data_IF_314062561942
#
_entry.id   IF_314062561942
#
_cell.length_a   1.000
_cell.length_b   1.000
_cell.length_c   1.000
_cell.angle_alpha   90.00
_cell.angle_beta   90.00
_cell.angle_gamma   90.00
#
_symmetry.space_group_name_H-M   'P 1'
#
loop_
_entity.id
_entity.type
_entity.pdbx_description
1 polymer ?
#
# COMPACT_ATOMS: atom_id res chain seq x y z
N UNK A 1 -49.13 80.60 -17.90
CA UNK A 1 -47.95 79.63 -18.80
C UNK A 1 -46.98 79.14 -17.63
N UNK A 2 -46.42 77.53 -18.20
CA UNK A 2 -45.59 77.25 -17.87
C UNK A 2 -44.74 76.97 -16.39
N UNK A 3 -44.91 76.53 -15.55
CA UNK A 3 -43.80 74.97 -15.44
C UNK A 3 -42.83 75.35 -14.55
N UNK A 4 -42.68 74.55 -13.27
CA UNK A 4 -41.90 73.83 -13.51
C UNK A 4 -42.02 72.60 -11.85
N UNK A 5 -41.82 71.61 -11.95
CA UNK A 5 -42.00 70.51 -10.81
C UNK A 5 -40.76 69.95 -11.06
N UNK A 6 -40.57 70.12 -9.32
CA UNK A 6 -39.53 69.30 -8.72
C UNK A 6 -39.17 68.37 -9.09
N UNK A 7 -37.78 67.66 -9.53
CA UNK A 7 -36.81 66.64 -8.93
C UNK A 7 -35.79 66.79 -7.95
N UNK A 8 -35.58 66.21 -6.77
CA UNK A 8 -34.78 65.91 -6.15
C UNK A 8 -34.11 64.73 -6.66
N UNK A 9 -32.71 64.62 -7.39
CA UNK A 9 -31.95 63.57 -7.45
C UNK A 9 -31.09 63.23 -6.16
N UNK A 10 -31.52 62.16 -5.64
CA UNK A 10 -30.93 61.51 -4.66
C UNK A 10 -29.62 60.28 -5.45
N UNK A 11 -28.59 60.56 -4.85
CA UNK A 11 -27.63 60.22 -5.87
C UNK A 11 -27.31 58.89 -5.11
N UNK A 12 -28.09 57.62 -4.98
CA UNK A 12 -27.62 56.55 -4.14
C UNK A 12 -26.27 55.67 -4.96
N UNK A 13 -25.43 56.50 -4.25
CA UNK A 13 -23.86 55.52 -4.67
C UNK A 13 -24.35 54.07 -3.91
N UNK A 14 -24.91 52.99 -4.65
CA UNK A 14 -24.90 51.55 -4.08
C UNK A 14 -23.48 51.02 -3.95
N UNK A 15 -22.74 51.24 -2.55
CA UNK A 15 -21.55 50.03 -2.73
C UNK A 15 -22.21 48.84 -2.66
N UNK A 16 -21.58 48.25 -4.03
CA UNK A 16 -22.11 46.86 -3.67
C UNK A 16 -20.56 46.32 -3.66
N UNK A 17 -20.21 45.99 -2.56
CA UNK A 17 -19.61 45.67 -1.70
C UNK A 17 -19.51 44.12 -2.01
N UNK A 18 -18.78 44.16 -3.38
CA UNK A 18 -18.15 42.80 -3.50
C UNK A 18 -17.42 41.96 -2.14
N UNK A 19 -17.95 41.11 -2.63
CA UNK A 19 -17.58 39.92 -1.14
C UNK A 19 -16.43 39.07 -1.87
N UNK A 20 -14.96 39.68 -1.94
CA UNK A 20 -14.32 38.87 -2.35
C UNK A 20 -14.15 37.60 -1.55
N UNK A 21 -14.90 36.66 -2.07
CA UNK A 21 -14.50 35.07 -0.71
C UNK A 21 -13.41 35.10 -0.60
N UNK A 22 -12.89 35.70 1.25
CA UNK A 22 -11.70 34.51 1.37
C UNK A 22 -11.17 33.35 0.95
N UNK A 23 -10.61 32.94 -0.24
CA UNK A 23 -10.00 31.20 -0.36
C UNK A 23 -9.06 31.19 0.39
N UNK A 24 -9.66 29.94 1.81
CA UNK A 24 -8.86 30.22 2.49
C UNK A 24 -7.23 29.45 1.90
N UNK A 25 -6.37 29.80 2.18
CA UNK A 25 -5.08 28.79 1.73
C UNK A 25 -4.80 27.54 1.41
N UNK A 26 -5.07 26.93 0.39
CA UNK A 26 -4.99 25.61 -0.03
C UNK A 26 -3.92 24.64 1.32
N UNK A 27 -4.80 23.60 1.48
CA UNK A 27 -4.42 22.87 2.17
C UNK A 27 -3.33 21.80 2.06
N UNK A 28 -2.06 22.23 1.79
CA UNK A 28 -1.06 21.07 1.02
C UNK A 28 -0.81 19.83 2.04
N UNK A 29 -0.89 18.49 1.49
CA UNK A 29 -0.58 17.87 2.03
C UNK A 29 0.74 16.63 1.60
N UNK A 30 1.54 16.21 2.48
CA UNK A 30 2.41 15.42 1.87
C UNK A 30 2.61 13.76 1.70
N UNK A 31 2.21 13.26 0.29
CA UNK A 31 2.30 11.59 0.70
C UNK A 31 3.85 11.19 0.22
N UNK A 32 4.13 10.39 1.21
CA UNK A 32 5.39 9.81 1.00
C UNK A 32 5.15 8.45 0.44
N UNK A 33 5.74 7.41 -0.34
CA UNK A 33 6.23 5.75 -0.94
C UNK A 33 7.59 5.47 -1.19
N UNK A 34 8.05 4.36 -0.59
CA UNK A 34 9.06 3.81 -1.27
C UNK A 34 8.85 3.55 -2.77
N UNK A 35 8.33 3.41 -3.82
CA UNK A 35 7.69 2.63 -4.90
C UNK A 35 8.47 3.60 -6.31
N UNK A 36 9.39 3.36 -6.78
CA UNK A 36 9.97 4.30 -8.45
C UNK A 36 8.34 4.91 -9.21
N UNK A 37 8.65 5.91 -9.63
CA UNK A 37 7.81 6.97 -10.41
C UNK A 37 7.56 6.20 -11.71
N UNK A 38 7.98 4.96 -12.02
CA UNK A 38 7.28 4.01 -12.93
C UNK A 38 6.81 2.90 -12.37
N UNK A 39 6.48 2.87 -11.26
CA UNK A 39 5.25 2.05 -10.98
C UNK A 39 4.07 2.26 -10.88
N UNK A 40 2.80 1.60 -10.92
CA UNK A 40 1.82 1.67 -10.87
C UNK A 40 1.16 2.68 -9.36
N UNK A 41 1.97 2.37 -8.16
CA UNK A 41 1.68 2.97 -6.78
C UNK A 41 1.94 4.16 -7.23
N UNK A 42 2.90 4.96 -7.76
CA UNK A 42 3.34 6.14 -8.40
C UNK A 42 1.93 7.22 -8.77
N UNK A 43 1.50 6.65 -9.99
CA UNK A 43 1.04 7.19 -11.17
C UNK A 43 -0.72 7.20 -10.34
N UNK A 44 -0.90 6.07 -9.65
CA UNK A 44 -2.53 5.73 -8.75
C UNK A 44 -2.13 7.03 -8.11
N UNK A 45 -0.90 7.58 -7.13
CA UNK A 45 -0.84 8.91 -5.93
C UNK A 45 -1.48 10.08 -6.73
N UNK A 46 -0.58 10.23 -7.81
CA UNK A 46 -1.03 11.37 -8.70
C UNK A 46 -1.98 11.80 -9.57
N UNK A 47 -2.55 10.72 -9.65
CA UNK A 47 -4.27 10.79 -10.58
C UNK A 47 -5.25 11.00 -9.30
N UNK A 48 -5.62 9.92 -8.48
CA UNK A 48 -5.98 10.73 -6.62
C UNK A 48 -5.83 11.83 -6.16
N UNK A 49 -4.67 12.72 -6.50
CA UNK A 49 -4.52 13.82 -6.18
C UNK A 49 -4.81 15.04 -6.98
N UNK A 50 -4.95 14.36 -8.13
CA UNK A 50 -5.20 15.43 -9.43
C UNK A 50 -6.73 15.73 -9.07
N UNK A 51 -7.57 14.55 -8.54
CA UNK A 51 -8.81 14.39 -8.51
C UNK A 51 -9.36 14.75 -6.95
N UNK A 52 -8.67 14.73 -6.31
CA UNK A 52 -8.80 15.45 -4.90
C UNK A 52 -8.51 17.09 -5.11
N UNK A 53 -7.92 17.82 -5.76
CA UNK A 53 -7.63 18.72 -6.42
C UNK A 53 -8.80 19.55 -7.03
N UNK A 54 -9.21 18.78 -8.18
CA UNK A 54 -10.32 18.80 -9.07
C UNK A 54 -12.07 19.16 -8.19
N UNK A 55 -11.80 18.16 -7.26
CA UNK A 55 -13.06 17.59 -6.19
C UNK A 55 -13.16 18.52 -5.36
N UNK A 56 -11.95 19.27 -4.55
CA UNK A 56 -11.85 20.32 -3.66
C UNK A 56 -11.59 21.71 -4.05
N UNK A 57 -11.88 22.01 -5.65
CA UNK A 57 -11.29 23.47 -6.22
C UNK A 57 -10.35 23.99 -5.60
N UNK A 58 -9.20 22.69 -5.57
CA UNK A 58 -8.06 23.12 -4.94
C UNK A 58 -7.96 23.79 -3.77
N UNK A 59 -8.72 23.82 -2.78
CA UNK A 59 -8.71 23.98 -1.59
C UNK A 59 -7.36 22.45 -0.53
N UNK A 60 -7.42 21.31 -1.26
CA UNK A 60 -6.71 20.17 -1.23
C UNK A 60 -5.87 19.96 -2.46
N UNK A 61 -4.12 20.06 -1.81
CA UNK A 61 -3.36 20.17 -2.57
C UNK A 61 -2.55 18.95 -2.53
N UNK A 62 -2.20 17.48 -2.82
CA UNK A 62 -1.19 16.68 -2.68
C UNK A 62 0.03 16.52 -3.43
N UNK A 63 1.55 16.84 -2.28
CA UNK A 63 2.71 16.79 -3.06
C UNK A 63 2.82 15.37 -2.72
N UNK A 64 3.48 14.95 -3.71
CA UNK A 64 3.96 13.08 -3.51
C UNK A 64 5.63 12.92 -3.71
N UNK A 65 5.67 12.23 -2.98
CA UNK A 65 7.26 11.76 -2.59
C UNK A 65 7.81 10.32 -2.62
N UNK A 66 7.83 10.09 -4.15
CA UNK A 66 8.17 8.87 -4.52
C UNK A 66 9.67 7.94 -3.78
N UNK A 67 9.63 7.28 -4.26
CA UNK A 67 10.94 6.52 -4.33
C UNK A 67 11.92 6.67 -3.07
N UNK A 68 11.30 6.28 -2.00
CA UNK A 68 11.79 7.03 -0.34
C UNK A 68 12.41 8.14 -0.42
N UNK A 69 12.33 9.17 -0.96
CA UNK A 69 12.83 10.44 -0.75
C UNK A 69 12.47 11.48 0.43
N UNK A 70 11.39 10.91 1.20
CA UNK A 70 11.39 11.04 3.13
C UNK A 70 11.57 10.31 3.94
N UNK A 71 12.31 9.48 3.20
CA UNK A 71 12.78 8.14 4.42
C UNK A 71 12.64 6.70 4.03
N UNK A 72 12.27 5.70 4.72
CA UNK A 72 12.19 4.00 4.79
C UNK A 72 10.54 3.87 5.37
N UNK A 73 9.87 3.24 4.75
CA UNK A 73 8.37 2.64 5.51
C UNK A 73 8.48 2.20 6.44
N UNK A 74 9.33 1.94 7.09
CA UNK A 74 9.15 1.47 8.61
C UNK A 74 9.46 2.52 9.76
N UNK A 75 9.81 3.95 8.85
CA UNK A 75 9.56 5.23 10.42
C UNK A 75 8.18 6.07 9.75
N UNK A 76 7.10 5.62 8.95
CA UNK A 76 6.21 6.64 8.30
C UNK A 76 5.16 6.23 9.20
N UNK A 77 5.25 5.56 10.36
CA UNK A 77 4.20 5.87 11.21
C UNK A 77 4.39 6.86 12.26
N UNK A 78 5.56 7.31 12.72
CA UNK A 78 6.52 7.65 13.39
C UNK A 78 6.26 9.09 13.03
N UNK A 79 6.34 9.26 11.43
CA UNK A 79 6.48 10.81 10.66
C UNK A 79 5.00 10.82 10.62
N UNK A 80 4.17 10.13 10.35
CA UNK A 80 2.59 10.65 10.39
C UNK A 80 1.70 11.20 11.91
N UNK A 81 2.69 10.52 12.68
CA UNK A 81 2.34 10.64 14.26
C UNK A 81 2.62 11.91 14.18
N UNK A 82 4.27 12.39 13.80
CA UNK A 82 4.76 14.10 14.23
C UNK A 82 4.39 15.21 13.17
N UNK A 83 3.48 14.53 12.20
CA UNK A 83 3.22 15.44 11.20
C UNK A 83 4.23 15.66 9.86
N UNK A 84 5.16 15.20 10.12
CA UNK A 84 6.75 14.93 8.91
C UNK A 84 6.04 14.92 7.79
N UNK A 85 5.26 13.81 8.04
CA UNK A 85 4.78 13.70 6.54
C UNK A 85 3.08 13.59 6.89
N UNK A 86 2.34 13.46 6.01
CA UNK A 86 0.52 13.76 6.45
C UNK A 86 0.07 12.24 5.46
N UNK A 87 0.30 11.84 4.25
CA UNK A 87 0.05 10.30 3.87
C UNK A 87 1.35 9.88 3.99
N UNK A 88 0.80 8.41 3.64
CA UNK A 88 1.66 7.65 3.02
C UNK A 88 1.07 6.40 2.58
N UNK A 89 1.37 5.27 1.44
CA UNK A 89 1.58 4.13 1.42
C UNK A 89 2.40 3.08 2.25
N UNK A 90 1.71 2.44 3.11
CA UNK A 90 2.23 1.49 4.19
C UNK A 90 1.50 0.27 3.75
N UNK A 91 2.69 -0.68 3.87
CA UNK A 91 1.98 -2.01 3.34
C UNK A 91 1.11 -2.39 4.94
N UNK A 92 -0.21 -3.24 4.86
CA UNK A 92 -0.90 -3.86 6.14
C UNK A 92 0.43 -4.54 7.19
N UNK A 93 1.38 -5.33 6.54
CA UNK A 93 2.02 -6.42 7.20
C UNK A 93 3.01 -5.27 8.26
N UNK A 94 3.35 -4.07 8.03
CA UNK A 94 4.24 -3.39 8.48
C UNK A 94 3.19 -2.30 9.55
N UNK A 95 1.97 -1.77 9.26
CA UNK A 95 1.07 -1.54 9.95
C UNK A 95 0.92 -2.29 10.70
N UNK A 96 1.37 -3.79 11.02
CA UNK A 96 0.87 -4.64 12.17
C UNK A 96 2.33 -4.33 13.44
N UNK A 97 3.05 -3.73 13.14
CA UNK A 97 4.17 -3.01 14.04
C UNK A 97 3.46 -2.19 15.15
N UNK A 98 2.14 -1.67 14.73
CA UNK A 98 1.84 -0.58 15.50
C UNK A 98 0.17 -1.07 15.72
N UNK A 99 0.28 -1.87 15.28
CA UNK A 99 -1.50 -2.97 15.53
C UNK A 99 -1.51 -4.36 15.33
N UNK A 100 -0.37 -5.16 16.10
CA UNK A 100 -0.38 -6.79 15.72
C UNK A 100 -1.47 -7.34 15.14
N UNK A 101 -2.84 -7.34 15.61
CA UNK A 101 -3.69 -8.40 14.64
C UNK A 101 -3.83 -8.19 13.55
N UNK A 102 -3.55 -6.89 12.73
CA UNK A 102 -3.67 -6.96 11.12
C UNK A 102 -2.94 -7.62 10.32
N UNK A 103 -1.42 -8.25 11.52
CA UNK A 103 -0.43 -9.20 11.11
C UNK A 103 -0.89 -10.56 10.06
N UNK A 104 -2.03 -10.57 10.69
CA UNK A 104 -3.07 -12.05 10.83
C UNK A 104 -2.54 -12.00 8.83
N UNK A 105 -3.24 -10.50 8.21
CA UNK A 105 -3.07 -10.96 6.19
C UNK A 105 -2.20 -11.41 5.86
N UNK A 106 -0.74 -11.08 5.94
CA UNK A 106 0.44 -11.93 5.66
C UNK A 106 0.51 -13.32 6.33
N UNK A 107 -0.33 -13.95 6.78
CA UNK A 107 0.21 -15.32 7.05
C UNK A 107 0.35 -16.38 5.38
N UNK A 108 1.36 -16.73 5.50
CA UNK A 108 1.74 -17.38 4.02
C UNK A 108 0.18 -18.40 3.61
N UNK A 109 0.23 -17.69 2.58
CA UNK A 109 -0.74 -18.85 1.44
C UNK A 109 -2.47 -18.60 2.57
N UNK A 110 -2.61 -17.34 3.25
CA UNK A 110 -3.80 -16.70 3.95
C UNK A 110 -4.93 -17.11 2.73
N UNK A 111 -4.39 -16.25 1.51
CA UNK A 111 -5.07 -15.65 0.80
C UNK A 111 -4.89 -16.63 -0.61
N UNK A 112 -6.09 -16.97 -1.28
CA UNK A 112 -5.52 -17.90 -2.76
C UNK A 112 -5.34 -17.10 -4.24
N UNK A 113 -6.16 -16.17 -4.34
CA UNK A 113 -5.94 -15.16 -5.71
C UNK A 113 -6.07 -13.97 -5.49
N UNK A 114 -6.54 -12.84 -6.09
CA UNK A 114 -6.76 -11.25 -5.57
C UNK A 114 -8.46 -11.13 -5.46
N UNK A 115 -9.10 -12.17 -6.08
CA UNK A 115 -10.48 -11.90 -5.47
C UNK A 115 -11.02 -12.22 -4.40
N UNK A 116 -9.79 -13.52 -3.31
CA UNK A 116 -10.09 -13.35 -1.96
C UNK A 116 -9.98 -12.16 -1.46
N UNK A 117 -8.70 -11.54 -1.94
CA UNK A 117 -8.37 -10.31 -1.54
C UNK A 117 -9.34 -8.78 -1.57
N UNK A 118 -9.89 -9.18 -2.62
CA UNK A 118 -10.81 -8.32 -2.94
C UNK A 118 -12.20 -8.65 -1.64
N UNK A 119 -12.60 -9.85 -1.48
CA UNK A 119 -13.79 -9.88 -0.82
C UNK A 119 -13.51 -9.76 0.75
N UNK A 120 -11.89 -9.90 1.16
CA UNK A 120 -11.44 -9.37 2.66
C UNK A 120 -11.55 -7.71 2.62
N UNK A 121 -11.13 -7.14 1.29
CA UNK A 121 -11.28 -5.66 2.03
C UNK A 121 -12.19 -5.15 1.52
N UNK A 122 -13.52 -5.80 1.93
CA UNK A 122 -14.76 -5.36 1.73
C UNK A 122 -15.45 -6.03 2.87
N UNK A 123 -15.24 -6.95 3.75
CA UNK A 123 -15.95 -7.49 5.28
C UNK A 123 -15.71 -7.00 6.08
N UNK A 124 -16.40 -7.47 7.15
CA UNK A 124 -16.54 -7.07 8.55
C UNK A 124 -15.36 -7.69 9.02
N UNK A 125 -14.47 -8.21 8.75
CA UNK A 125 -13.23 -8.81 9.32
C UNK A 125 -12.29 -7.91 9.31
N UNK A 126 -12.61 -7.28 7.97
CA UNK A 126 -11.20 -6.20 7.87
C UNK A 126 -11.80 -4.78 8.56
N UNK A 127 -12.91 -4.00 8.57
CA UNK A 127 -13.51 -3.53 9.12
C UNK A 127 -13.16 -3.16 10.68
N UNK A 128 -13.12 -4.22 11.05
CA UNK A 128 -12.79 -4.32 12.72
C UNK A 128 -11.56 -4.11 12.54
N UNK A 129 -10.64 -4.76 12.34
CA UNK A 129 -9.02 -4.66 11.88
C UNK A 129 -8.80 -2.83 11.59
N UNK A 130 -9.23 -2.52 10.85
CA UNK A 130 -8.94 -1.17 10.33
C UNK A 130 -9.51 -0.30 11.84
N UNK A 131 -10.31 -0.78 12.20
CA UNK A 131 -10.90 0.25 13.37
C UNK A 131 -10.05 0.18 14.59
N UNK A 132 -9.21 -1.05 14.62
CA UNK A 132 -8.43 -1.60 15.88
C UNK A 132 -7.17 -0.70 15.51
N UNK A 133 -6.96 -0.98 14.70
CA UNK A 133 -5.47 0.27 14.25
C UNK A 133 -5.80 1.43 14.28
N UNK A 134 -6.81 2.34 14.05
CA UNK A 134 -7.28 3.74 13.97
C UNK A 134 -7.35 3.86 15.47
N UNK A 135 -7.58 2.98 16.20
CA UNK A 135 -8.01 3.67 17.87
C UNK A 135 -6.13 3.58 18.79
N UNK A 136 -5.61 2.05 18.14
CA UNK A 136 -4.11 2.31 18.48
C UNK A 136 -3.26 3.18 17.99
N UNK A 137 -3.34 3.33 16.65
CA UNK A 137 -1.62 3.96 16.61
C UNK A 137 -2.54 5.45 16.26
N UNK A 138 -3.90 6.06 15.93
CA UNK A 138 -4.28 7.42 15.59
C UNK A 138 -4.00 7.88 14.59
N UNK A 139 -3.66 7.10 13.55
CA UNK A 139 -3.08 7.44 12.19
C UNK A 139 -4.91 6.75 11.46
N UNK A 140 -5.36 6.89 10.64
CA UNK A 140 -6.38 6.80 9.77
C UNK A 140 -5.96 6.05 8.57
N UNK A 141 -6.71 4.48 8.47
CA UNK A 141 -6.36 3.93 7.16
C UNK A 141 -7.30 4.14 6.23
N UNK A 142 -7.59 5.10 5.56
CA UNK A 142 -8.50 5.55 4.54
C UNK A 142 -8.52 4.33 3.74
N UNK A 143 -7.81 3.87 3.03
CA UNK A 143 -8.29 2.69 1.87
C UNK A 143 -7.18 1.34 2.26
N UNK A 144 -7.25 0.07 1.32
CA UNK A 144 -5.98 -0.45 1.34
C UNK A 144 -6.31 -1.22 0.15
N UNK A 145 -4.87 -1.24 -0.97
CA UNK A 145 -5.15 -1.50 -2.22
C UNK A 145 -4.29 -2.55 -2.16
N UNK A 146 -4.44 -3.49 -3.23
CA UNK A 146 -3.89 -5.03 -4.00
C UNK A 146 -2.90 -4.66 -4.34
N UNK A 147 -1.34 -5.32 -3.25
CA UNK A 147 0.44 -4.66 -3.13
C UNK A 147 0.18 -5.79 -5.00
N UNK A 148 0.09 -7.10 -4.74
CA UNK A 148 0.68 -8.17 -5.57
C UNK A 148 0.65 -9.19 -4.81
N UNK A 149 0.93 -10.33 -5.64
CA UNK A 149 1.27 -11.49 -5.25
C UNK A 149 2.77 -11.39 -5.03
N UNK A 150 3.29 -11.87 -3.61
CA UNK A 150 4.88 -11.83 -3.48
C UNK A 150 5.73 -13.07 -4.43
N UNK A 151 6.66 -13.18 -4.81
CA UNK A 151 7.52 -13.84 -5.05
C UNK A 151 8.84 -13.78 -4.53
N UNK A 152 9.66 -14.93 -4.55
CA UNK A 152 10.99 -14.92 -4.67
C UNK A 152 11.70 -14.66 -5.50
N UNK A 153 12.84 -13.47 -5.56
CA UNK A 153 14.01 -13.75 -6.56
C UNK A 153 15.44 -14.37 -5.49
N UNK A 154 16.54 -15.04 -6.14
CA UNK A 154 17.61 -15.38 -5.90
C UNK A 154 18.40 -15.48 -6.89
N UNK A 155 20.21 -15.29 -5.96
CA UNK A 155 21.27 -15.89 -6.74
C UNK A 155 20.90 -17.07 -6.82
N UNK A 156 20.37 -18.16 -6.75
CA UNK A 156 20.56 -19.36 -7.17
C UNK A 156 18.42 -20.22 -7.14
N UNK A 157 18.03 -21.06 -8.50
CA UNK A 157 17.26 -21.30 -8.50
C UNK A 157 16.64 -22.15 -6.73
N UNK A 158 14.83 -21.89 -6.88
CA UNK A 158 14.73 -22.47 -6.07
C UNK A 158 13.49 -22.73 -6.30
N UNK A 159 13.28 -24.51 -6.77
CA UNK A 159 12.26 -25.11 -6.97
C UNK A 159 11.51 -25.45 -6.09
N UNK A 160 11.87 -25.92 -4.81
CA UNK A 160 11.34 -26.17 -3.63
C UNK A 160 11.82 -25.75 -2.24
N UNK A 161 11.11 -25.79 -1.23
CA UNK A 161 11.48 -25.24 -0.11
C UNK A 161 12.83 -25.59 1.13
N UNK A 162 13.08 -27.01 0.39
CA UNK A 162 14.98 -26.82 0.73
C UNK A 162 15.62 -26.28 -0.08
N UNK A 163 15.58 -25.73 -1.10
CA UNK A 163 16.47 -25.05 -2.12
C UNK A 163 16.63 -23.09 -1.34
N UNK A 164 15.49 -22.74 -0.33
CA UNK A 164 15.66 -21.89 0.45
C UNK A 164 16.17 -21.79 2.06
N UNK A 165 16.53 -23.17 2.42
CA UNK A 165 17.30 -23.01 3.42
C UNK A 165 18.62 -22.87 3.66
N UNK A 166 18.72 -21.83 4.33
CA UNK A 166 20.29 -21.11 4.60
C UNK A 166 20.21 -19.93 3.96
N UNK A 167 19.62 -19.90 3.07
CA UNK A 167 19.45 -18.59 2.55
C UNK A 167 18.93 -17.16 3.10
N UNK A 168 19.86 -16.11 2.69
CA UNK A 168 20.06 -14.70 3.27
C UNK A 168 18.65 -13.69 2.20
N UNK A 169 17.53 -14.51 2.57
CA UNK A 169 16.70 -13.87 2.29
C UNK A 169 15.75 -12.71 3.23
N UNK A 170 16.03 -11.15 2.06
CA UNK A 170 15.50 -10.41 2.75
C UNK A 170 14.46 -10.28 2.33
N UNK A 171 14.26 -9.39 3.48
CA UNK A 171 12.67 -9.04 3.91
C UNK A 171 12.35 -7.45 4.49
N UNK A 172 11.18 -7.20 4.14
CA UNK A 172 10.65 -5.80 4.62
C UNK A 172 10.77 -6.37 6.08
N UNK A 173 11.08 -4.78 6.97
CA UNK A 173 11.30 -4.92 8.88
C UNK A 173 9.96 -5.05 9.50
N UNK A 174 9.08 -6.11 9.32
CA UNK A 174 7.62 -6.50 9.91
C UNK A 174 8.03 -8.06 10.51
N UNK A 175 7.13 -8.33 11.30
CA UNK A 175 7.02 -9.85 11.93
C UNK A 175 6.09 -10.69 10.43
N UNK A 176 5.07 -10.05 9.76
CA UNK A 176 4.75 -10.95 8.96
C UNK A 176 5.74 -11.77 7.90
N UNK A 177 6.67 -10.65 7.57
CA UNK A 177 7.25 -11.11 6.32
C UNK A 177 8.61 -12.22 6.92
N UNK A 178 8.58 -12.13 8.39
CA UNK A 178 9.90 -13.20 8.69
C UNK A 178 9.22 -14.96 8.94
N UNK A 179 7.92 -14.88 8.92
CA UNK A 179 7.48 -16.34 9.15
C UNK A 179 7.77 -16.74 7.63
N UNK A 180 7.73 -16.36 6.28
CA UNK A 180 7.77 -16.52 5.51
C UNK A 180 9.32 -17.62 4.99
N UNK A 181 10.26 -16.65 5.19
CA UNK A 181 10.96 -16.98 5.70
C UNK A 181 11.86 -18.31 6.18
N UNK A 182 10.82 -17.88 7.88
CA UNK A 182 11.07 -19.15 8.83
C UNK A 182 10.61 -20.46 8.23
N UNK A 183 9.52 -20.82 7.91
CA UNK A 183 8.55 -21.51 7.27
C UNK A 183 9.96 -22.43 5.84
N UNK A 184 10.08 -21.53 5.53
CA UNK A 184 11.49 -22.16 4.30
C UNK A 184 12.68 -22.76 5.10
N UNK A 185 12.76 -22.36 5.97
CA UNK A 185 14.02 -22.32 6.64
C UNK A 185 15.32 -21.22 6.26
N UNK A 186 14.64 -20.32 5.86
CA UNK A 186 15.89 -19.41 5.59
C UNK A 186 16.02 -18.29 6.48
N UNK A 187 17.04 -17.67 6.35
CA UNK A 187 17.69 -16.90 7.36
C UNK A 187 17.44 -15.40 6.74
N UNK A 188 15.84 -14.91 7.79
CA UNK A 188 15.08 -13.60 7.28
C UNK A 188 16.22 -12.13 7.48
N UNK A 189 16.60 -11.30 6.79
CA UNK A 189 17.55 -10.12 6.93
C UNK A 189 16.90 -8.88 6.44
N UNK A 190 16.26 -7.94 7.46
CA UNK A 190 15.08 -7.39 7.43
C UNK A 190 16.46 -6.09 6.87
N UNK A 191 15.84 -5.61 5.86
CA UNK A 191 16.53 -3.63 5.42
C UNK A 191 15.23 -3.16 4.82
N UNK A 192 15.55 -1.47 4.84
CA UNK A 192 15.25 -0.77 4.31
C UNK A 192 15.29 -1.11 2.61
N UNK A 193 13.53 -0.79 1.62
CA UNK A 193 13.72 -0.87 0.27
C UNK A 193 14.50 -0.48 -0.51
N UNK A 194 14.94 0.56 -0.45
CA UNK A 194 16.24 1.65 -1.13
C UNK A 194 17.50 0.79 -1.08
N UNK A 195 17.65 -0.12 -0.14
CA UNK A 195 19.36 -0.84 -0.26
C UNK A 195 18.77 -1.97 -0.62
N UNK A 196 17.86 -2.50 -1.15
CA UNK A 196 18.05 -3.79 -1.76
C UNK A 196 18.45 -4.21 -2.73
N UNK A 197 18.52 -3.18 -3.92
CA UNK A 197 19.58 -3.52 -5.02
C UNK A 197 21.15 -3.69 -5.15
N UNK A 198 21.63 -3.27 -3.93
CA UNK A 198 22.92 -2.70 -3.55
C UNK A 198 23.14 -4.00 -2.85
N UNK A 199 22.79 -4.64 -1.59
CA UNK A 199 22.53 -5.52 -1.14
C UNK A 199 22.66 -7.51 -1.64
N UNK A 200 21.60 -7.15 -3.02
CA UNK A 200 21.22 -8.58 -4.30
C UNK A 200 23.13 -8.53 -4.43
N UNK A 201 22.93 -6.85 -5.32
CA UNK A 201 24.84 -7.04 -5.85
C UNK A 201 26.00 -7.64 -5.72
N UNK A 202 26.07 -6.97 -4.24
CA UNK A 202 27.40 -7.11 -3.57
C UNK A 202 27.03 -8.82 -2.81
N UNK A 203 26.06 -9.63 -3.09
CA UNK A 203 25.82 -10.67 -2.65
C UNK A 203 25.58 -10.34 -0.64
N UNK A 204 25.48 -9.98 0.43
CA UNK A 204 25.27 -9.80 1.52
C UNK A 204 24.10 -10.29 1.58
N UNK A 205 22.99 -10.31 0.57
CA UNK A 205 21.88 -10.95 0.88
C UNK A 205 21.87 -12.29 -0.42
N UNK A 206 21.38 -12.70 -0.48
CA UNK A 206 21.00 -14.21 -1.51
C UNK A 206 19.82 -13.79 -2.51
N UNK A 207 18.67 -13.58 -1.84
CA UNK A 207 17.45 -13.45 -1.96
C UNK A 207 16.39 -12.33 -1.83
N UNK A 208 15.60 -11.56 -2.62
CA UNK A 208 14.23 -11.51 -1.87
C UNK A 208 12.90 -11.90 -2.44
N UNK A 209 12.23 -10.86 -1.31
CA UNK A 209 10.45 -11.32 -2.30
C UNK A 209 9.27 -9.67 -2.07
N UNK A 210 8.82 -9.78 -3.39
CA UNK A 210 8.22 -9.05 -3.77
C UNK A 210 7.09 -9.42 -5.31
N UNK A 211 6.61 -8.76 -5.44
CA UNK A 211 5.26 -8.54 -6.72
C UNK A 211 6.28 -8.09 -7.58
N UNK A 212 5.75 -9.10 -9.08
CA UNK A 212 7.00 -9.01 -10.35
C UNK A 212 6.74 -7.71 -10.53
N UNK A 213 5.20 -6.82 -10.76
CA UNK A 213 6.20 -5.54 -11.41
C UNK A 213 6.86 -4.87 -10.36
N UNK A 214 7.18 -5.18 -9.33
CA UNK A 214 8.25 -4.33 -8.03
C UNK A 214 9.33 -4.93 -8.40
N UNK A 215 9.98 -6.19 -8.91
CA UNK A 215 10.87 -6.97 -9.05
C UNK A 215 11.36 -6.32 -10.60
N UNK A 216 10.45 -5.96 -11.26
CA UNK A 216 11.11 -4.87 -12.77
C UNK A 216 11.33 -3.82 -12.51
N UNK A 217 10.28 -2.90 -11.78
CA UNK A 217 10.63 -1.48 -11.97
C UNK A 217 12.43 -1.09 -10.73
N UNK A 218 12.75 -2.21 -9.44
CA UNK A 218 13.79 -1.90 -8.96
C UNK A 218 14.93 -3.05 -10.02
N UNK A 219 14.58 -3.06 -10.64
CA UNK A 219 15.78 -4.44 -11.71
C UNK A 219 16.24 -5.53 -11.00
N UNK A 220 15.52 -5.97 -10.22
CA UNK A 220 16.21 -7.22 -9.83
C UNK A 220 16.84 -7.89 -10.25
N UNK A 221 16.39 -8.12 -11.29
CA UNK A 221 16.69 -9.27 -12.69
C UNK A 221 18.04 -9.24 -13.16
N UNK A 222 18.59 -7.87 -12.83
CA UNK A 222 20.12 -7.52 -13.00
C UNK A 222 20.99 -7.85 -12.21
N UNK A 223 20.42 -8.33 -10.87
CA UNK A 223 21.52 -9.09 -9.79
C UNK A 223 20.63 -10.16 -9.33
N UNK A 224 20.12 -10.85 -10.14
CA UNK A 224 19.44 -12.38 -9.83
C UNK A 224 19.18 -12.99 -10.52
N UNK A 225 19.20 -14.52 -10.27
CA UNK A 225 19.39 -15.43 -11.26
C UNK A 225 18.28 -15.90 -12.25
N UNK A 226 17.14 -16.01 -10.95
CA UNK A 226 15.98 -17.06 -10.97
C UNK A 226 14.71 -15.65 -10.37
N UNK A 227 13.66 -15.73 -10.72
CA UNK A 227 12.51 -15.42 -9.94
C UNK A 227 11.43 -16.46 -10.37
N UNK A 228 10.92 -17.00 -8.23
CA UNK A 228 9.99 -18.33 -8.54
C UNK A 228 9.33 -17.86 -7.90
N UNK A 229 7.89 -18.22 -8.87
CA UNK A 229 6.41 -17.60 -8.31
C UNK A 229 5.69 -18.96 -7.59
N UNK A 230 6.63 -18.32 -6.20
CA UNK A 230 5.48 -19.37 -5.13
C UNK A 230 4.56 -18.70 -4.27
N UNK A 231 4.27 -16.96 -4.69
CA UNK A 231 2.65 -16.56 -4.85
C UNK A 231 2.56 -16.77 -3.34
N UNK A 232 3.20 -16.69 -2.38
CA UNK A 232 3.20 -17.29 -0.65
C UNK A 232 2.62 -16.07 -0.40
N UNK A 233 2.20 -14.94 -1.03
CA UNK A 233 1.47 -13.58 -0.18
C UNK A 233 0.82 -13.11 -1.05
N UNK A 234 -0.44 -12.81 -1.09
CA UNK A 234 -1.09 -11.67 -1.71
C UNK A 234 -1.05 -10.40 -0.97
N UNK A 235 -0.30 -9.56 -1.04
CA UNK A 235 0.30 -8.47 -0.05
C UNK A 235 -0.80 -7.32 -0.43
N UNK A 236 -0.90 -6.38 0.41
CA UNK A 236 -1.93 -5.01 0.32
C UNK A 236 -1.44 -3.88 1.49
N UNK A 237 -1.30 -2.85 0.50
CA UNK A 237 -0.91 -1.62 1.28
C UNK A 237 -1.73 -0.51 1.72
N UNK A 238 -2.25 -0.23 2.56
CA UNK A 238 -2.44 1.24 3.50
C UNK A 238 -2.35 2.17 2.82
N UNK A 239 -3.53 3.22 2.26
CA UNK A 239 -3.33 4.53 2.56
C UNK A 239 -3.32 5.18 3.62
N UNK A 240 -2.58 5.85 4.30
CA UNK A 240 -2.37 6.11 6.00
C UNK A 240 -2.57 7.68 5.74
N UNK A 241 -3.51 8.04 6.54
CA UNK A 241 -3.14 9.34 6.61
C UNK A 241 -3.36 10.03 7.81
N UNK A 242 -1.91 11.15 8.55
CA UNK A 242 -1.98 11.54 9.60
C UNK A 242 -3.39 12.48 10.68
N UNK A 243 -3.79 12.46 11.69
CA UNK A 243 -4.33 12.96 12.27
C UNK A 243 -4.17 14.47 12.20
N UNK A 244 -3.32 14.97 12.05
CA UNK A 244 -2.65 16.50 12.07
C UNK A 244 -3.30 17.14 10.28
N UNK A 245 -2.94 16.33 9.59
CA UNK A 245 -3.45 16.30 8.20
C UNK A 245 -5.23 16.54 8.31
N UNK A 246 -5.72 15.48 8.94
CA UNK A 246 -7.36 15.84 9.04
C UNK A 246 -7.77 16.82 9.52
N UNK A 247 -6.57 17.34 10.80
CA UNK A 247 -7.47 18.44 11.44
C UNK A 247 -7.09 19.61 10.61
N UNK A 248 -6.29 19.92 9.27
CA UNK A 248 -5.89 20.83 8.76
C UNK A 248 -7.10 21.21 7.91
N UNK A 249 -8.10 20.04 7.17
CA UNK A 249 -8.92 19.91 6.14
C UNK A 249 -10.61 20.67 7.10
N UNK A 250 -11.12 20.83 6.29
CA UNK A 250 -12.39 21.24 6.59
C UNK A 250 -13.00 20.21 6.58
N UNK A 251 -14.74 19.60 7.18
CA UNK A 251 -15.10 18.14 7.59
C UNK A 251 -15.27 18.05 6.20
N UNK A 252 -16.20 18.90 5.02
CA UNK A 252 -16.31 18.53 3.95
C UNK A 252 -15.22 17.92 2.70
N UNK A 253 -14.03 18.66 2.74
CA UNK A 253 -12.93 18.41 2.15
C UNK A 253 -12.23 16.57 2.61
N UNK A 254 -12.14 16.44 3.78
CA UNK A 254 -11.97 15.33 4.77
C UNK A 254 -13.22 14.33 3.39
N UNK A 255 -14.41 14.42 3.92
CA UNK A 255 -15.39 13.71 3.02
C UNK A 255 -15.01 13.76 1.74
N UNK A 256 -14.83 14.69 0.82
CA UNK A 256 -14.65 14.25 -0.87
C UNK A 256 -12.81 13.41 -0.91
N UNK A 257 -11.78 14.31 -0.05
CA UNK A 257 -10.63 13.33 -0.05
C UNK A 257 -10.88 11.52 0.12
N UNK A 258 -11.70 10.99 1.12
CA UNK A 258 -12.02 10.02 1.46
C UNK A 258 -12.62 9.23 0.39
N UNK A 259 -13.67 10.14 -0.30
CA UNK A 259 -14.71 9.17 -1.04
C UNK A 259 -13.41 9.16 -2.31
N UNK A 260 -12.74 9.89 -2.56
CA UNK A 260 -11.96 9.58 -4.00
C UNK A 260 -10.88 8.63 -3.62
N UNK A 261 -10.14 8.68 -2.61
CA UNK A 261 -9.03 7.25 -2.28
C UNK A 261 -10.04 6.31 -2.18
N UNK A 262 -10.94 6.26 -1.53
CA UNK A 262 -11.55 4.59 -1.50
C UNK A 262 -12.53 3.84 -2.63
N UNK A 263 -12.84 5.19 -3.45
CA UNK A 263 -13.34 4.87 -5.03
C UNK A 263 -11.93 4.26 -5.89
N UNK A 264 -11.06 4.89 -5.73
CA UNK A 264 -9.83 5.10 -6.71
C UNK A 264 -8.92 3.91 -6.59
N UNK A 265 -8.56 3.43 -4.71
CA UNK A 265 -8.53 2.54 -4.54
C UNK A 265 -8.81 1.13 -4.74
N UNK A 266 -9.96 1.03 -5.17
CA UNK A 266 -10.96 -0.32 -6.21
C UNK A 266 -10.39 -0.38 -7.22
N UNK A 267 -10.08 0.68 -8.14
CA UNK A 267 -9.57 0.59 -9.78
C UNK A 267 -8.14 0.86 -9.62
N UNK A 268 -7.52 0.94 -8.59
CA UNK A 268 -5.83 0.65 -8.43
C UNK A 268 -5.39 -1.01 -8.11
N UNK A 269 -6.33 -1.39 -7.50
CA UNK A 269 -6.51 -2.83 -7.50
C UNK A 269 -6.48 -3.77 -8.47
N UNK A 270 -7.43 -3.40 -9.54
CA UNK A 270 -7.92 -4.22 -10.73
C UNK A 270 -6.56 -3.60 -11.80
N UNK A 271 -5.99 -2.74 -11.55
CA UNK A 271 -4.68 -2.59 -12.30
C UNK A 271 -3.65 -3.28 -12.22
N UNK A 272 -3.05 -3.59 -11.07
CA UNK A 272 -2.35 -4.29 -10.57
C UNK A 272 -2.41 -6.00 -10.89
N UNK A 273 -3.43 -6.62 -11.11
CA UNK A 273 -3.64 -7.62 -11.46
C UNK A 273 -3.26 -7.70 -12.89
N UNK A 274 -3.70 -6.77 -13.38
CA UNK A 274 -3.30 -6.67 -14.86
C UNK A 274 -1.75 -6.47 -15.42
N UNK A 275 -1.16 -5.65 -14.38
CA UNK A 275 0.40 -5.38 -14.41
C UNK A 275 0.95 -6.89 -13.76
N UNK A 276 0.35 -7.53 -12.94
CA UNK A 276 1.66 -8.96 -12.83
C UNK A 276 1.43 -9.55 -14.02
N UNK A 277 0.46 -10.07 -14.78
CA UNK A 277 0.33 -10.88 -15.70
C UNK A 277 1.64 -10.41 -17.08
N UNK A 278 1.32 -8.69 -17.39
CA UNK A 278 2.57 -8.14 -17.97
C UNK A 278 3.97 -8.39 -17.77
N UNK A 279 4.08 -8.34 -16.26
CA UNK A 279 5.39 -8.16 -15.34
C UNK A 279 5.68 -9.40 -15.82
N UNK A 280 5.17 -10.79 -15.33
CA UNK A 280 6.06 -12.32 -15.97
C UNK A 280 6.36 -12.32 -17.09
N UNK A 281 5.64 -11.56 -18.35
CA UNK A 281 5.93 -11.89 -19.74
C UNK A 281 7.15 -11.21 -20.20
N UNK A 282 7.59 -9.98 -19.65
CA UNK A 282 8.53 -8.80 -19.35
C UNK A 282 9.69 -9.86 -18.63
N UNK A 283 9.67 -9.93 -17.74
CA UNK A 283 10.67 -10.73 -16.83
C UNK A 283 11.41 -12.07 -17.73
N UNK A 284 10.26 -12.65 -18.45
CA UNK A 284 11.00 -13.44 -19.29
C UNK A 284 12.05 -13.15 -20.47
N UNK A 285 11.65 -11.81 -20.84
CA UNK A 285 12.57 -11.07 -21.86
C UNK A 285 13.69 -11.03 -21.63
N UNK A 286 14.15 -10.18 -20.24
CA UNK A 286 15.16 -9.77 -19.39
C UNK A 286 16.28 -11.14 -19.22
N UNK A 287 15.91 -12.32 -19.50
CA UNK A 287 16.88 -13.22 -19.47
C UNK A 287 16.82 -13.85 -17.65
N UNK A 288 15.98 -13.21 -16.90
CA UNK A 288 16.16 -14.39 -15.15
C UNK A 288 15.24 -15.54 -15.86
N UNK A 289 15.76 -16.34 -15.06
CA UNK A 289 14.98 -17.64 -14.93
C UNK A 289 13.36 -17.51 -14.79
N UNK A 290 12.38 -17.65 -14.97
CA UNK A 290 11.23 -17.61 -14.21
C UNK A 290 10.91 -19.10 -13.89
N UNK A 291 10.35 -19.32 -12.76
CA UNK A 291 10.16 -20.48 -11.91
C UNK A 291 9.04 -20.73 -11.44
N UNK A 292 7.90 -21.81 -12.15
CA UNK A 292 7.03 -22.27 -11.32
C UNK A 292 6.77 -23.24 -10.72
N UNK A 293 7.13 -23.31 -9.69
CA UNK A 293 7.07 -24.81 -8.80
C UNK A 293 6.16 -25.06 -8.72
N UNK A 294 6.12 -26.54 -8.17
CA UNK A 294 4.81 -27.15 -7.43
C UNK A 294 4.74 -25.96 -6.08
N UNK A 295 3.44 -25.37 -6.17
CA UNK A 295 3.32 -24.35 -4.39
C UNK A 295 3.29 -25.64 -3.32
N UNK A 296 2.37 -26.71 -3.83
CA UNK A 296 1.77 -28.09 -2.67
C UNK A 296 2.74 -27.65 -1.64
N UNK A 297 4.01 -27.95 -1.86
CA UNK A 297 5.39 -28.48 -0.55
C UNK A 297 5.40 -27.08 0.00
N UNK A 298 5.47 -26.47 -0.68
CA UNK A 298 5.64 -24.37 -0.29
C UNK A 298 4.35 -24.23 0.81
N UNK A 299 3.37 -24.48 0.54
CA UNK A 299 2.13 -24.50 1.72
C UNK A 299 2.38 -26.00 2.84
N UNK A 300 2.56 -26.67 2.59
CA UNK A 300 2.69 -27.99 3.49
C UNK A 300 3.78 -27.20 4.41
N UNK A 301 4.90 -26.99 3.91
CA UNK A 301 6.60 -26.33 4.96
C UNK A 301 5.72 -25.24 5.77
N UNK A 302 4.67 -24.07 4.83
CA UNK A 302 4.36 -23.25 5.88
C UNK A 302 3.77 -23.34 7.10
N UNK A 303 2.41 -24.34 6.76
CA UNK A 303 1.60 -24.63 7.69
C UNK A 303 1.87 -25.74 8.44
N UNK A 304 3.49 -26.73 8.16
CA UNK A 304 3.86 -27.05 9.20
C UNK A 304 4.58 -26.51 10.76
N UNK A 305 5.43 -25.13 9.94
CA UNK A 305 6.26 -24.77 10.96
C UNK A 305 5.64 -23.10 11.24
N UNK A 306 5.28 -23.00 10.98
CA UNK A 306 4.71 -21.63 11.40
C UNK A 306 2.63 -21.75 11.70
N UNK A 307 2.33 -20.65 12.89
CA UNK A 307 1.02 -20.73 12.80
C UNK A 307 0.57 -19.55 13.30
N UNK A 308 -0.89 -19.14 12.68
CA UNK A 308 -1.46 -17.99 13.33
C UNK A 308 -0.99 -16.85 14.51
N UNK A 309 -1.06 -17.62 15.26
CA UNK A 309 -0.80 -17.82 17.09
C UNK A 309 0.62 -16.58 16.87
N UNK A 310 1.68 -16.99 16.28
CA UNK A 310 2.89 -15.76 16.21
C UNK A 310 2.78 -14.64 15.73
N UNK A 311 1.53 -14.47 14.51
CA UNK A 311 1.36 -12.69 14.62
C UNK A 311 0.57 -12.06 15.39
N UNK A 312 -0.04 -12.88 16.69
CA UNK A 312 -1.53 -12.01 17.65
C UNK A 312 -2.25 -11.83 16.80
N UNK A 313 -2.84 -12.69 16.34
CA UNK A 313 -3.90 -12.30 15.44
C UNK A 313 -4.74 -12.28 16.90
N UNK A 314 -6.46 -11.98 16.54
CA UNK A 314 -7.00 -12.13 17.52
C UNK A 314 -7.72 -13.52 16.91
N UNK A 315 -8.29 -14.24 18.11
CA UNK A 315 -9.13 -15.47 18.09
C UNK A 315 -9.96 -14.76 16.58
N UNK A 316 -10.02 -16.26 16.23
CA UNK A 316 -10.90 -16.55 14.95
C UNK A 316 -10.61 -15.86 13.83
N UNK A 317 -9.95 -14.65 14.08
CA UNK A 317 -9.54 -14.15 12.35
C UNK A 317 -8.92 -14.55 11.35
N UNK A 318 -7.93 -15.93 11.76
CA UNK A 318 -7.67 -16.18 10.50
C UNK A 318 -8.67 -17.16 9.94
N UNK A 319 -9.65 -17.71 10.48
CA UNK A 319 -10.48 -18.89 10.09
C UNK A 319 -11.75 -18.10 8.88
N UNK A 320 -12.12 -16.96 9.91
CA UNK A 320 -13.10 -15.55 9.44
C UNK A 320 -12.45 -15.20 7.66
N UNK A 321 -11.23 -15.27 7.61
CA UNK A 321 -9.99 -14.63 6.13
C UNK A 321 -10.42 -15.91 5.91
N UNK A 322 -9.87 -17.02 6.15
CA UNK A 322 -9.55 -17.87 5.28
C UNK A 322 -10.93 -18.54 4.69
N UNK A 323 -12.12 -18.58 5.35
CA UNK A 323 -13.48 -18.68 5.28
C UNK A 323 -14.08 -17.90 4.16
N UNK A 324 -13.40 -16.89 3.75
CA UNK A 324 -13.85 -15.79 2.71
C UNK A 324 -13.84 -16.41 1.37
N UNK A 325 -13.93 -17.68 1.14
CA UNK A 325 -14.03 -17.91 -0.11
C UNK A 325 -15.36 -17.70 -1.52
N UNK A 326 -15.21 -17.97 -2.34
CA UNK A 326 -16.53 -18.03 -3.31
C UNK A 326 -17.32 -18.92 -2.77
N UNK A 327 -19.12 -18.24 -2.81
CA UNK A 327 -20.06 -19.20 -2.66
C UNK A 327 -19.98 -20.38 -3.72
N UNK A 328 -19.87 -21.59 -3.58
CA UNK A 328 -20.16 -22.63 -4.27
C UNK A 328 -18.22 -23.45 -4.42
N UNK A 329 -17.68 -23.23 -3.44
CA UNK A 329 -16.31 -24.35 -3.81
C UNK A 329 -16.48 -25.05 -2.68
N UNK A 330 -16.87 -26.35 -2.15
CA UNK A 330 -16.67 -26.58 -1.30
C UNK A 330 -15.43 -27.97 -1.73
#
# INVERSE_FOLDING_TARGET
>A
MRRLVMKALVLGAGLIAGATSIQAAPVTLKWAHGYETSEPFHTQAEAMAQKIKAATAGRVEIQIFPASALGGEADYSKKLASGEIDMAYIGLNVLSRDYAPLGVVGFPFLFTDPDHVRRFLVSPVFDELRKGYETQSRNHLMAAIYYGARHVTSNKPVNAPKDMQGLKLRVPDAPTYKLFAKSMGATATPMPFAKVYDALKSGEIDAQENPLPTILAKKFYEVQKSVTLTGHMYDMLGIVISPGALQRMSESDRTIVNDVIRKDAVWASVQIIARELVAEGKLGETGIKVIRPDRSGFVEAALKTVSPAELQARPGDYEKIRDLVKPGTH
#
